data_IF_842547838677
#
_entry.id   IF_842547838677
#
_cell.length_a   1.000
_cell.length_b   1.000
_cell.length_c   1.000
_cell.angle_alpha   90.00
_cell.angle_beta   90.00
_cell.angle_gamma   90.00
#
_symmetry.space_group_name_H-M   'P 1'
#
loop_
_entity.id
_entity.type
_entity.pdbx_description
1 polymer ?
#
# COMPACT_ATOMS: atom_id res chain seq x y z
N UNK A 1 -14.29 -1.52 -8.93
CA UNK A 1 -13.79 -1.16 -9.94
C UNK A 1 -12.83 -1.28 -11.10
N UNK A 2 -11.39 -1.05 -10.92
CA UNK A 2 -10.56 -1.82 -12.27
C UNK A 2 -10.87 -3.32 -12.15
N UNK A 3 -10.84 -3.88 -11.22
CA UNK A 3 -11.00 -5.39 -11.12
C UNK A 3 -12.30 -6.02 -12.19
N UNK A 4 -13.42 -5.45 -12.02
CA UNK A 4 -14.22 -5.44 -12.48
C UNK A 4 -14.23 -5.00 -13.98
N UNK A 5 -13.73 -4.35 -14.42
CA UNK A 5 -13.40 -3.39 -15.60
C UNK A 5 -12.95 -4.35 -16.93
N UNK A 6 -13.84 -4.79 -17.52
CA UNK A 6 -13.58 -5.60 -18.58
C UNK A 6 -12.25 -5.07 -19.45
N UNK A 7 -12.16 -3.86 -19.67
CA UNK A 7 -11.93 -3.12 -20.62
C UNK A 7 -10.26 -2.67 -20.09
N UNK A 8 -9.87 -3.02 -18.47
CA UNK A 8 -8.69 -3.07 -17.67
C UNK A 8 -7.81 -4.45 -17.84
N UNK A 9 -6.70 -4.29 -18.80
CA UNK A 9 -6.20 -5.58 -18.89
C UNK A 9 -4.79 -5.79 -17.90
N UNK A 10 -4.14 -4.90 -16.91
CA UNK A 10 -3.35 -4.43 -16.17
C UNK A 10 -3.13 -3.22 -15.29
N UNK A 11 -2.81 -3.43 -14.04
CA UNK A 11 -3.11 -2.32 -13.88
C UNK A 11 -1.30 -1.83 -13.39
N UNK A 12 -0.43 -0.28 -12.87
CA UNK A 12 0.57 -0.25 -12.65
C UNK A 12 0.66 0.51 -11.49
N UNK A 13 1.38 -0.12 -10.38
CA UNK A 13 1.47 0.95 -9.70
C UNK A 13 2.98 1.42 -9.70
N UNK A 14 3.12 2.93 -9.48
CA UNK A 14 4.00 3.72 -9.60
C UNK A 14 4.01 4.82 -8.50
N UNK A 15 5.61 5.25 -7.71
CA UNK A 15 5.68 6.55 -6.95
C UNK A 15 5.83 7.80 -8.10
N UNK A 16 5.59 8.62 -7.48
CA UNK A 16 5.36 10.33 -7.54
C UNK A 16 6.26 10.47 -7.14
N UNK A 17 7.65 11.19 -8.36
CA UNK A 17 9.33 11.78 -7.74
C UNK A 17 10.00 10.90 -7.81
N UNK A 18 11.19 11.41 -6.60
CA UNK A 18 12.18 10.26 -6.02
C UNK A 18 12.11 8.93 -5.90
N UNK A 19 11.12 8.62 -5.53
CA UNK A 19 10.95 7.30 -4.73
C UNK A 19 9.77 6.33 -5.15
N UNK A 20 9.63 5.35 -4.65
CA UNK A 20 8.26 4.63 -5.02
C UNK A 20 7.67 4.49 -4.03
N UNK A 21 7.59 3.94 -2.84
CA UNK A 21 6.87 4.41 -1.54
C UNK A 21 8.18 4.15 -0.14
N UNK A 22 7.96 5.42 0.66
CA UNK A 22 9.30 4.77 1.80
C UNK A 22 8.50 4.67 3.13
N UNK A 23 7.56 3.99 2.90
CA UNK A 23 6.69 3.57 3.67
C UNK A 23 5.36 4.55 4.19
N UNK A 24 4.73 4.13 5.68
CA UNK A 24 3.39 4.55 5.99
C UNK A 24 3.74 5.54 7.61
N UNK A 25 3.12 6.67 7.54
CA UNK A 25 3.64 7.72 9.12
C UNK A 25 2.87 6.98 9.81
N UNK A 26 4.45 6.10 10.47
CA UNK A 26 4.70 5.27 11.68
C UNK A 26 4.99 6.95 12.74
N UNK A 27 5.31 7.98 12.62
CA UNK A 27 5.37 8.86 13.21
C UNK A 27 4.10 9.47 14.22
N UNK A 28 3.06 9.91 12.74
CA UNK A 28 1.72 10.27 13.15
C UNK A 28 1.07 8.82 13.95
N UNK A 29 1.11 7.86 13.70
CA UNK A 29 0.89 6.35 14.57
C UNK A 29 1.15 6.95 15.84
N UNK A 30 2.81 6.69 16.04
CA UNK A 30 3.12 6.91 17.58
C UNK A 30 2.62 7.72 18.42
N UNK A 31 2.88 9.06 17.75
CA UNK A 31 2.47 10.29 18.72
C UNK A 31 1.14 10.35 19.07
N UNK A 32 -0.10 10.21 17.90
CA UNK A 32 -1.47 9.57 18.20
C UNK A 32 -1.56 8.50 18.96
N UNK A 33 -0.95 7.24 19.45
CA UNK A 33 -0.99 6.03 20.30
C UNK A 33 -0.53 6.47 21.85
N UNK A 34 0.47 7.72 21.84
CA UNK A 34 1.14 8.44 22.99
C UNK A 34 0.09 9.19 23.56
N UNK A 35 -0.67 9.98 22.84
CA UNK A 35 -1.90 10.34 23.76
C UNK A 35 -3.42 10.14 23.94
N UNK A 36 -3.05 8.74 23.92
CA UNK A 36 -4.14 7.96 23.87
C UNK A 36 -5.21 7.78 22.71
N UNK A 37 -4.67 8.03 21.63
CA UNK A 37 -5.66 7.98 20.59
C UNK A 37 -5.58 6.95 20.09
N UNK A 38 -5.62 5.49 20.48
CA UNK A 38 -5.77 4.10 20.00
C UNK A 38 -6.59 3.87 18.86
N UNK A 39 -7.66 4.68 18.57
CA UNK A 39 -8.47 3.53 17.80
C UNK A 39 -8.05 4.23 16.12
N UNK A 40 -6.95 5.43 16.02
CA UNK A 40 -6.17 5.50 14.78
C UNK A 40 -5.18 4.56 14.31
N UNK A 41 -4.43 4.30 15.15
CA UNK A 41 -3.44 3.17 14.23
C UNK A 41 -4.40 1.59 14.01
N UNK A 42 -4.59 1.11 14.84
CA UNK A 42 -6.03 0.18 14.50
C UNK A 42 -6.57 0.16 13.07
N UNK A 43 -7.57 1.37 12.93
CA UNK A 43 -7.73 1.93 11.65
C UNK A 43 -6.61 1.93 10.43
N UNK A 44 -6.00 2.66 11.44
CA UNK A 44 -4.81 2.43 10.02
C UNK A 44 -4.03 1.05 9.41
N UNK A 45 -3.54 0.17 9.99
CA UNK A 45 -3.20 -0.79 9.98
C UNK A 45 -4.00 -2.06 9.46
N UNK A 46 -5.10 -1.91 9.91
CA UNK A 46 -6.30 -2.84 9.13
C UNK A 46 -7.00 -2.29 7.96
N UNK A 47 -6.33 -0.91 7.73
CA UNK A 47 -6.40 -0.90 5.82
C UNK A 47 -5.55 -1.33 5.12
N UNK A 48 -4.48 -1.06 5.76
CA UNK A 48 -3.23 -1.47 5.43
C UNK A 48 -3.06 -3.32 5.03
N UNK A 49 -3.72 -3.81 6.12
CA UNK A 49 -3.86 -5.18 5.62
C UNK A 49 -4.69 -5.66 4.28
N UNK A 50 -6.14 -4.77 4.64
CA UNK A 50 -6.67 -5.00 3.47
C UNK A 50 -5.97 -4.56 2.34
N UNK A 51 -5.30 -3.56 2.43
CA UNK A 51 -4.84 -3.15 0.85
C UNK A 51 -3.67 -4.52 0.39
N UNK A 52 -3.46 -4.93 1.40
CA UNK A 52 -2.33 -6.28 1.12
C UNK A 52 -2.84 -7.22 0.59
N UNK A 53 -3.63 -7.70 1.11
CA UNK A 53 -4.68 -9.03 0.80
C UNK A 53 -5.40 -8.53 -0.89
N UNK A 54 -5.77 -7.34 -0.43
CA UNK A 54 -6.41 -6.84 -2.13
C UNK A 54 -5.08 -7.04 -3.27
N UNK A 55 -4.02 -6.45 -2.68
CA UNK A 55 -2.71 -6.71 -4.10
C UNK A 55 -1.84 -7.92 -4.25
N UNK A 56 -2.11 -8.89 -3.01
CA UNK A 56 -1.97 -10.18 -3.44
C UNK A 56 -3.14 -11.54 -3.96
N UNK A 57 -4.14 -11.27 -3.87
CA UNK A 57 -4.81 -11.92 -4.18
C UNK A 57 -5.92 -11.34 -5.57
N UNK A 58 -5.43 -10.02 -6.31
CA UNK A 58 -5.79 -9.05 -7.18
C UNK A 58 -5.84 -10.32 -8.78
N UNK A 59 -6.91 -10.03 -9.16
CA UNK A 59 -7.09 -10.84 -10.48
C UNK A 59 -6.91 -10.99 -11.75
N UNK A 60 -6.19 -9.42 -11.82
CA UNK A 60 -5.42 -9.11 -13.09
C UNK A 60 -4.09 -8.68 -12.83
N UNK A 61 -3.27 -8.62 -13.56
CA UNK A 61 -1.54 -8.36 -13.37
C UNK A 61 -1.86 -7.03 -12.63
N UNK A 62 -0.96 -7.00 -11.93
CA UNK A 62 -0.67 -5.74 -10.99
C UNK A 62 0.88 -5.70 -10.95
N UNK A 63 1.32 -5.01 -11.47
CA UNK A 63 2.81 -4.33 -11.85
C UNK A 63 3.16 -3.66 -11.10
N UNK A 64 4.61 -3.28 -10.22
CA UNK A 64 4.89 -2.30 -9.42
C UNK A 64 6.48 -1.70 -10.19
N UNK A 65 5.86 -0.79 -10.77
CA UNK A 65 7.28 -0.28 -10.96
C UNK A 65 8.33 0.43 -10.23
N UNK A 66 9.08 -0.05 -9.09
CA UNK A 66 10.13 0.53 -8.76
C UNK A 66 11.40 1.10 -8.83
N UNK A 67 10.71 2.41 -8.88
CA UNK A 67 12.01 3.36 -8.88
C UNK A 67 12.27 4.39 -8.13
N UNK A 68 13.75 4.40 -7.29
CA UNK A 68 14.05 4.81 -6.19
C UNK A 68 13.39 4.10 -4.79
N UNK A 69 13.67 4.93 -3.77
CA UNK A 69 13.20 4.16 -2.90
C UNK A 69 11.75 3.37 -2.21
N UNK A 70 12.02 2.60 -1.77
CA UNK A 70 10.95 1.54 -1.17
C UNK A 70 11.20 0.93 -0.17
N UNK A 71 10.26 1.27 0.93
CA UNK A 71 10.45 1.05 2.40
C UNK A 71 9.06 0.48 3.28
N UNK A 72 9.40 -0.22 4.41
CA UNK A 72 7.98 -0.94 4.90
C UNK A 72 7.00 -1.12 4.63
N UNK A 73 5.55 -0.37 4.45
CA UNK A 73 4.70 -0.89 3.75
C UNK A 73 4.66 -0.69 2.29
N UNK A 74 5.74 0.03 1.92
CA UNK A 74 5.70 0.47 0.05
C UNK A 74 6.19 -0.96 -0.47
N UNK A 75 7.15 -1.89 0.69
CA UNK A 75 7.70 -3.11 0.32
C UNK A 75 6.66 -3.96 0.31
N UNK A 76 6.30 -3.77 1.21
CA UNK A 76 4.53 -4.80 1.39
C UNK A 76 3.87 -5.42 -0.11
N UNK A 77 3.50 -3.68 -0.47
CA UNK A 77 2.75 -3.78 -1.73
C UNK A 77 3.25 -3.94 -2.61
N UNK A 78 4.68 -4.38 -2.65
CA UNK A 78 5.16 -4.35 -3.94
C UNK A 78 5.88 -5.60 -4.29
N UNK A 79 5.83 -6.50 -3.26
CA UNK A 79 6.35 -7.85 -3.14
C UNK A 79 5.16 -8.83 -3.59
N UNK A 80 3.88 -8.40 -3.57
CA UNK A 80 2.42 -9.41 -3.45
C UNK A 80 1.87 -8.96 -5.05
N UNK A 81 2.62 -8.33 -5.86
CA UNK A 81 2.21 -8.28 -7.20
C UNK A 81 2.53 -9.01 -8.22
N UNK A 82 1.97 -9.62 -9.18
CA UNK A 82 2.46 -10.19 -9.93
C UNK A 82 2.80 -9.97 -11.09
#
# INVERSE_FOLDING_TARGET
MYEDDSSVKLVILKGNGKGFCAGGDVVSIISTSLIGHWTYPVKFYGKTLILDHLAATYKKPLVSVINGVVMGGGAGLSMNTT
#
